data_IF_195664651546
#
_entry.id   IF_195664651546
#
_cell.length_a   1.000
_cell.length_b   1.000
_cell.length_c   1.000
_cell.angle_alpha   90.00
_cell.angle_beta   90.00
_cell.angle_gamma   90.00
#
_symmetry.space_group_name_H-M   'P 1'
#
loop_
_entity.id
_entity.type
_entity.pdbx_description
1 polymer ?
#
# COMPACT_ATOMS: atom_id res chain seq x y z
N UNK A 1 -23.30 1.89 -10.27
CA UNK A 1 -23.49 3.12 -11.20
C UNK A 1 -22.30 3.84 -10.50
N UNK A 2 -21.89 3.94 -11.48
CA UNK A 2 -20.21 4.51 -11.36
C UNK A 2 -20.70 6.19 -11.85
N UNK A 3 -20.57 7.09 -10.23
CA UNK A 3 -20.44 8.43 -10.92
C UNK A 3 -18.50 9.04 -11.27
N UNK A 4 -18.90 8.82 -12.68
CA UNK A 4 -18.17 9.06 -13.84
C UNK A 4 -17.46 11.30 -13.31
N UNK A 5 -16.94 11.06 -12.19
CA UNK A 5 -16.95 12.20 -11.98
C UNK A 5 -16.47 13.16 -13.82
N UNK A 6 -17.79 13.20 -14.35
CA UNK A 6 -17.24 14.56 -15.94
C UNK A 6 -16.85 15.29 -15.04
N UNK A 7 -15.92 16.02 -15.89
CA UNK A 7 -14.66 17.15 -15.76
C UNK A 7 -16.14 18.49 -16.74
N UNK A 8 -15.81 19.63 -16.35
CA UNK A 8 -16.72 20.09 -16.65
C UNK A 8 -16.30 20.23 -18.04
N UNK A 9 -17.26 20.69 -19.39
CA UNK A 9 -17.38 20.59 -20.67
C UNK A 9 -16.42 21.68 -20.93
N UNK A 10 -16.10 22.77 -20.24
CA UNK A 10 -15.33 23.49 -20.35
C UNK A 10 -13.56 23.49 -20.21
N UNK A 11 -13.31 22.25 -19.30
CA UNK A 11 -11.84 22.04 -18.89
C UNK A 11 -11.67 20.57 -20.04
N UNK A 12 -12.34 19.43 -20.79
CA UNK A 12 -12.25 18.93 -21.84
C UNK A 12 -11.73 19.22 -22.87
N UNK A 13 -12.12 20.28 -22.97
CA UNK A 13 -12.56 21.12 -24.14
C UNK A 13 -10.63 22.30 -24.04
N UNK A 14 -10.51 22.52 -23.14
CA UNK A 14 -9.10 23.11 -22.50
C UNK A 14 -8.37 21.81 -23.00
N UNK A 15 -8.36 20.64 -22.25
CA UNK A 15 -7.54 19.66 -22.39
C UNK A 15 -7.20 19.20 -23.73
N UNK A 16 -8.15 19.35 -24.26
CA UNK A 16 -8.01 19.28 -25.69
C UNK A 16 -7.43 19.94 -26.68
N UNK A 17 -7.13 21.41 -26.41
CA UNK A 17 -6.89 22.53 -26.77
C UNK A 17 -5.05 23.10 -26.24
N UNK A 18 -5.25 21.80 -25.38
CA UNK A 18 -3.49 22.56 -24.75
C UNK A 18 -2.80 21.51 -25.79
N UNK A 19 -2.20 21.83 -26.73
CA UNK A 19 -1.16 21.48 -27.35
C UNK A 19 0.21 21.60 -26.81
N UNK A 20 0.34 20.16 -25.55
CA UNK A 20 1.67 19.97 -25.07
C UNK A 20 2.56 20.51 -25.25
N UNK A 21 3.07 21.40 -24.90
CA UNK A 21 4.64 21.87 -25.49
C UNK A 21 5.63 20.98 -26.16
N UNK A 22 5.92 21.08 -27.13
CA UNK A 22 6.52 19.73 -28.42
C UNK A 22 7.89 20.24 -27.94
N UNK A 23 8.81 21.17 -26.39
CA UNK A 23 9.70 21.81 -26.78
C UNK A 23 10.95 20.60 -26.66
N UNK A 24 10.90 20.34 -25.33
CA UNK A 24 11.80 19.25 -25.43
C UNK A 24 11.64 17.84 -25.44
N UNK A 25 12.42 17.27 -25.24
CA UNK A 25 12.06 15.40 -25.95
C UNK A 25 11.49 14.46 -24.81
N UNK A 26 11.40 14.97 -23.75
CA UNK A 26 10.68 14.25 -22.61
C UNK A 26 9.28 14.72 -22.86
N UNK A 27 8.83 16.40 -22.78
CA UNK A 27 7.78 15.90 -23.42
C UNK A 27 6.72 15.64 -24.57
N UNK A 28 7.61 15.35 -25.74
CA UNK A 28 7.28 15.11 -26.87
C UNK A 28 7.08 13.18 -26.52
N UNK A 29 7.62 12.63 -25.98
CA UNK A 29 7.45 11.23 -25.46
C UNK A 29 6.17 11.44 -24.44
N UNK A 30 6.45 12.54 -23.76
CA UNK A 30 4.94 12.14 -22.65
C UNK A 30 3.54 12.28 -23.37
N UNK A 31 3.91 13.07 -24.24
CA UNK A 31 2.41 12.70 -25.24
C UNK A 31 2.20 12.07 -26.08
N UNK A 32 3.30 11.38 -26.65
CA UNK A 32 3.19 9.98 -27.44
C UNK A 32 2.50 8.86 -26.27
N UNK A 33 3.11 8.98 -25.05
CA UNK A 33 2.75 7.75 -24.72
C UNK A 33 0.93 8.52 -23.52
N UNK A 34 0.31 9.10 -23.85
CA UNK A 34 -0.45 9.21 -23.47
C UNK A 34 -1.72 9.29 -24.82
N UNK A 35 -1.29 9.86 -26.17
CA UNK A 35 -1.52 9.18 -27.33
C UNK A 35 -2.06 7.95 -27.48
N UNK A 36 -0.60 6.90 -26.96
CA UNK A 36 -0.97 5.50 -27.14
C UNK A 36 -2.00 4.91 -25.98
N UNK A 37 -1.40 5.79 -24.78
CA UNK A 37 -3.15 5.25 -23.74
C UNK A 37 -4.38 5.33 -24.03
N UNK A 38 -4.83 6.40 -24.61
CA UNK A 38 -5.81 7.14 -25.32
C UNK A 38 -6.08 6.06 -26.64
N UNK A 39 -5.34 5.11 -27.22
CA UNK A 39 -5.73 4.85 -28.38
C UNK A 39 -6.13 6.07 -29.57
N UNK A 40 -5.66 7.10 -29.88
CA UNK A 40 -6.47 7.93 -30.46
C UNK A 40 -4.83 8.50 -31.36
N UNK A 41 -3.56 7.82 -31.86
CA UNK A 41 -2.69 7.91 -32.72
C UNK A 41 -1.83 6.41 -32.68
N UNK A 42 -0.14 7.08 -33.32
CA UNK A 42 0.73 6.10 -33.48
C UNK A 42 1.61 5.95 -32.65
N UNK A 43 1.20 6.55 -31.23
CA UNK A 43 1.91 6.33 -29.84
C UNK A 43 2.98 6.55 -30.22
N UNK A 44 3.92 5.78 -29.54
CA UNK A 44 5.74 6.03 -29.07
C UNK A 44 6.09 5.18 -30.60
N UNK A 45 5.77 4.91 -31.53
CA UNK A 45 6.72 4.21 -32.66
C UNK A 45 6.29 5.65 -33.50
N UNK A 46 5.15 6.83 -33.72
CA UNK A 46 5.61 7.56 -34.54
C UNK A 46 6.52 9.06 -33.89
N UNK A 47 7.54 8.41 -32.80
CA UNK A 47 8.49 9.01 -32.56
C UNK A 47 9.60 9.45 -33.61
N UNK A 48 10.68 10.22 -33.64
CA UNK A 48 11.77 10.22 -33.90
C UNK A 48 12.53 9.28 -33.91
N UNK A 49 13.61 8.57 -33.92
CA UNK A 49 14.40 7.68 -34.18
C UNK A 49 15.52 8.37 -32.67
N UNK A 50 15.95 9.16 -32.57
CA UNK A 50 16.27 9.88 -31.75
C UNK A 50 15.64 9.99 -30.38
N UNK A 51 14.12 10.09 -30.39
CA UNK A 51 13.33 10.63 -29.21
C UNK A 51 13.10 9.00 -29.09
N UNK A 52 13.11 8.07 -29.39
CA UNK A 52 12.54 6.73 -28.98
C UNK A 52 13.71 6.07 -29.07
N UNK A 53 15.14 6.42 -29.05
CA UNK A 53 16.31 6.24 -28.20
C UNK A 53 16.62 6.48 -26.96
N UNK A 54 15.78 7.83 -26.78
CA UNK A 54 15.33 8.83 -25.55
C UNK A 54 14.59 8.03 -24.65
N UNK A 55 13.32 7.60 -25.17
CA UNK A 55 12.68 6.85 -24.68
C UNK A 55 13.02 5.50 -23.59
N UNK A 56 13.93 4.80 -25.07
CA UNK A 56 14.43 3.55 -24.25
C UNK A 56 15.79 3.83 -23.39
N UNK A 57 16.70 4.87 -23.30
CA UNK A 57 17.22 5.10 -21.98
C UNK A 57 16.38 5.53 -20.73
N UNK A 58 15.08 6.17 -20.79
CA UNK A 58 14.27 6.41 -19.73
C UNK A 58 13.37 5.51 -18.91
N UNK A 59 13.34 3.86 -20.07
CA UNK A 59 12.47 3.20 -19.38
C UNK A 59 13.80 1.91 -18.97
N UNK A 60 14.69 1.55 -19.61
CA UNK A 60 16.25 1.37 -18.59
C UNK A 60 16.27 2.30 -17.50
N UNK A 61 16.58 3.60 -17.56
CA UNK A 61 16.61 3.89 -16.46
C UNK A 61 15.71 3.56 -15.02
N UNK A 62 14.58 4.10 -15.71
CA UNK A 62 13.53 3.12 -14.38
C UNK A 62 13.26 2.36 -14.43
N UNK A 63 13.68 1.01 -14.76
CA UNK A 63 13.89 -0.35 -14.26
C UNK A 63 15.09 -0.41 -13.61
N UNK A 64 16.16 0.40 -13.73
CA UNK A 64 16.92 0.07 -12.90
C UNK A 64 16.96 1.01 -11.70
N UNK A 65 15.97 2.27 -11.68
CA UNK A 65 15.50 2.46 -10.05
C UNK A 65 14.98 1.80 -9.68
N UNK A 66 13.89 1.12 -10.16
CA UNK A 66 13.23 0.05 -9.29
C UNK A 66 14.30 -0.93 -8.37
N UNK A 67 14.94 -1.33 -9.18
CA UNK A 67 15.88 -2.35 -8.22
C UNK A 67 17.06 -1.62 -7.71
N UNK A 68 17.46 -0.37 -7.45
CA UNK A 68 18.77 -0.04 -7.09
C UNK A 68 18.66 1.27 -6.18
N UNK A 69 17.03 1.36 -6.85
CA UNK A 69 16.64 2.50 -5.52
C UNK A 69 17.68 4.03 -5.33
N UNK A 70 18.78 4.29 -5.87
CA UNK A 70 19.65 4.98 -6.03
C UNK A 70 20.31 5.32 -7.51
N UNK A 71 20.67 6.85 -7.30
CA UNK A 71 21.26 7.52 -8.64
C UNK A 71 22.77 6.95 -8.96
N UNK A 72 23.26 6.89 -7.71
CA UNK A 72 24.87 6.31 -7.29
C UNK A 72 25.04 4.79 -8.22
N UNK A 73 23.86 4.09 -7.31
CA UNK A 73 23.96 2.14 -7.65
C UNK A 73 23.74 2.32 -9.42
N UNK A 74 22.61 2.95 -10.12
CA UNK A 74 21.96 2.72 -11.67
C UNK A 74 22.41 3.30 -12.92
N UNK A 75 23.73 4.43 -12.31
CA UNK A 75 24.19 5.58 -12.97
C UNK A 75 25.44 4.65 -14.13
N UNK A 76 26.11 3.54 -13.40
CA UNK A 76 27.38 2.98 -14.24
C UNK A 76 26.75 1.81 -15.01
N UNK A 77 25.49 1.31 -14.92
CA UNK A 77 25.15 0.34 -15.70
C UNK A 77 24.45 1.01 -16.87
N UNK A 78 23.67 1.77 -17.10
CA UNK A 78 23.33 2.68 -17.88
C UNK A 78 24.38 3.09 -18.52
N UNK A 79 25.85 4.02 -18.01
CA UNK A 79 26.66 3.98 -18.79
C UNK A 79 27.05 3.52 -19.74
N UNK A 80 27.44 2.03 -19.05
CA UNK A 80 27.87 0.67 -19.88
C UNK A 80 27.09 0.70 -20.77
N UNK A 81 25.99 0.48 -20.77
CA UNK A 81 24.84 -0.20 -21.70
C UNK A 81 24.34 0.78 -23.08
N UNK A 82 24.53 2.27 -22.90
CA UNK A 82 24.41 2.97 -23.74
C UNK A 82 25.50 4.57 -23.89
N UNK A 83 26.53 3.98 -23.46
CA UNK A 83 27.78 4.47 -23.98
C UNK A 83 27.75 6.37 -23.70
N UNK A 84 27.20 6.47 -22.75
CA UNK A 84 26.65 8.23 -22.01
C UNK A 84 27.71 8.65 -20.57
N UNK A 85 27.67 9.77 -20.75
CA UNK A 85 28.37 10.45 -20.31
C UNK A 85 27.60 10.40 -18.60
N UNK A 86 28.39 10.28 -17.36
CA UNK A 86 27.34 9.88 -15.69
C UNK A 86 26.87 11.27 -15.53
N UNK A 87 26.80 12.68 -16.55
CA UNK A 87 25.96 13.95 -16.54
C UNK A 87 24.03 13.33 -17.01
N UNK A 88 24.40 12.72 -18.34
CA UNK A 88 23.83 12.30 -19.16
C UNK A 88 22.88 11.65 -18.35
N UNK A 89 23.67 10.43 -17.88
CA UNK A 89 22.53 9.19 -16.78
C UNK A 89 22.07 10.12 -15.94
N UNK A 90 22.64 10.59 -14.85
CA UNK A 90 21.90 11.69 -13.78
C UNK A 90 20.62 12.32 -14.80
N UNK A 91 20.70 13.01 -15.50
CA UNK A 91 19.62 13.62 -16.28
C UNK A 91 18.88 12.65 -16.86
N UNK A 92 19.01 11.26 -17.62
CA UNK A 92 17.94 10.49 -17.66
C UNK A 92 17.14 10.37 -16.69
N UNK A 93 18.05 9.89 -15.68
CA UNK A 93 17.41 8.89 -14.34
C UNK A 93 16.20 10.12 -13.54
N UNK A 94 16.12 11.39 -13.43
CA UNK A 94 15.84 12.20 -13.51
C UNK A 94 14.56 12.69 -14.01
N UNK A 95 14.79 12.60 -15.44
CA UNK A 95 13.80 12.58 -16.77
C UNK A 95 12.85 11.41 -16.33
N UNK A 96 13.37 10.34 -16.01
CA UNK A 96 12.65 9.28 -16.21
C UNK A 96 12.00 8.85 -13.96
N UNK A 97 12.54 9.65 -13.91
CA UNK A 97 11.57 9.98 -12.44
C UNK A 97 10.35 10.83 -12.35
N UNK A 98 10.47 11.69 -13.11
CA UNK A 98 9.79 12.71 -13.15
C UNK A 98 8.76 12.54 -14.48
N UNK A 99 8.92 11.66 -15.32
CA UNK A 99 7.67 11.05 -16.30
C UNK A 99 7.21 9.95 -15.54
N UNK A 100 7.67 8.94 -15.20
CA UNK A 100 6.75 7.90 -14.53
C UNK A 100 7.07 7.97 -12.69
N UNK A 101 6.78 8.79 -11.84
CA UNK A 101 6.72 9.01 -11.17
C UNK A 101 8.00 8.39 -9.74
N UNK A 102 7.94 9.16 -8.52
CA UNK A 102 9.26 8.71 -7.91
C UNK A 102 8.70 7.76 -6.99
N UNK A 103 9.49 6.62 -6.75
CA UNK A 103 9.22 5.39 -6.11
C UNK A 103 9.61 5.41 -4.87
N UNK A 104 10.14 6.09 -4.20
CA UNK A 104 10.61 6.70 -2.70
C UNK A 104 9.24 7.46 -2.20
N UNK A 105 8.33 8.46 -3.05
CA UNK A 105 7.35 9.41 -2.59
C UNK A 105 5.89 8.59 -3.05
N UNK A 106 5.74 7.29 -3.10
CA UNK A 106 4.28 6.10 -3.11
C UNK A 106 3.93 6.06 -2.09
N UNK A 107 2.31 6.20 -2.52
CA UNK A 107 1.29 5.91 -0.96
C UNK A 107 1.90 4.51 -0.45
N UNK A 108 1.76 4.15 0.65
CA UNK A 108 1.94 3.19 1.81
C UNK A 108 1.78 1.75 0.95
N UNK A 109 0.68 1.99 -0.13
CA UNK A 109 0.05 0.95 -0.60
C UNK A 109 0.92 0.53 -1.99
N UNK A 110 1.23 1.62 -2.64
CA UNK A 110 2.06 1.07 -3.48
C UNK A 110 3.36 0.64 -3.55
N UNK A 111 4.06 0.89 -2.34
CA UNK A 111 5.45 1.01 -1.88
C UNK A 111 5.04 -0.77 -1.33
N UNK A 112 4.12 -1.12 -0.68
CA UNK A 112 3.51 -2.27 -0.17
C UNK A 112 3.73 -3.34 -1.11
N UNK A 113 2.82 -2.74 -2.62
CA UNK A 113 2.60 -3.80 -4.34
C UNK A 113 3.62 -3.85 -4.70
N UNK A 114 4.77 -2.57 -4.54
CA UNK A 114 6.60 -2.98 -5.77
C UNK A 114 6.81 -4.15 -4.85
N UNK A 115 6.83 -3.99 -3.75
CA UNK A 115 7.84 -5.06 -2.31
C UNK A 115 7.21 -6.65 -2.06
N UNK A 116 5.81 -6.46 -3.05
CA UNK A 116 4.91 -8.17 -3.36
C UNK A 116 5.40 -8.54 -4.68
N UNK A 117 5.59 -7.82 -5.40
CA UNK A 117 6.27 -8.22 -6.17
C UNK A 117 7.88 -8.60 -6.53
N UNK A 118 8.67 -7.39 -5.38
CA UNK A 118 9.65 -8.20 -5.50
C UNK A 118 10.14 -9.73 -4.82
N UNK A 119 9.13 -9.82 -4.04
CA UNK A 119 8.91 -11.04 -2.99
C UNK A 119 8.85 -12.36 -4.02
N UNK A 120 7.44 -12.24 -4.90
CA UNK A 120 7.51 -13.05 -5.94
C UNK A 120 8.91 -13.41 -6.69
N UNK A 121 9.11 -12.17 -7.17
CA UNK A 121 10.38 -12.48 -8.36
C UNK A 121 11.50 -13.39 -7.13
N UNK A 122 12.02 -12.99 -6.22
CA UNK A 122 12.60 -13.68 -4.88
C UNK A 122 12.73 -15.53 -4.77
N UNK A 123 11.10 -15.31 -4.59
CA UNK A 123 10.71 -16.82 -4.52
C UNK A 123 10.53 -17.31 -5.93
N UNK A 124 10.62 -16.88 -6.93
CA UNK A 124 10.55 -17.83 -7.97
C UNK A 124 12.28 -18.03 -8.48
N UNK A 125 13.20 -17.05 -8.22
CA UNK A 125 14.28 -17.31 -8.29
C UNK A 125 15.14 -18.32 -6.93
N UNK A 126 14.43 -18.08 -6.18
CA UNK A 126 15.40 -19.26 -5.21
C UNK A 126 14.76 -20.80 -5.55
N UNK A 127 13.71 -20.68 -6.20
CA UNK A 127 13.22 -22.24 -6.86
C UNK A 127 13.49 -22.48 -8.09
N UNK A 128 13.97 -21.32 -8.84
CA UNK A 128 14.88 -22.03 -9.85
C UNK A 128 16.44 -22.62 -9.89
N UNK A 129 17.08 -22.09 -8.71
CA UNK A 129 17.95 -22.61 -8.45
C UNK A 129 18.34 -24.17 -8.29
N UNK A 130 19.80 -24.55 -8.76
CA UNK A 130 19.99 -26.00 -8.47
C UNK A 130 20.99 -26.21 -7.95
N UNK A 131 20.83 -27.16 -6.19
CA UNK A 131 19.56 -27.31 -5.81
C UNK A 131 18.64 -26.02 -5.70
N UNK A 132 17.50 -26.55 -5.34
CA UNK A 132 16.27 -25.40 -5.08
C UNK A 132 16.70 -24.86 -3.57
N UNK A 133 16.76 -23.29 -3.50
CA UNK A 133 16.70 -22.64 -2.61
C UNK A 133 15.42 -22.63 -1.46
N UNK A 134 14.98 -24.23 -0.96
CA UNK A 134 13.80 -24.07 -0.02
C UNK A 134 13.47 -23.10 1.11
N UNK A 135 14.45 -22.31 1.78
CA UNK A 135 14.87 -21.75 2.62
C UNK A 135 14.82 -20.50 2.44
N UNK A 136 14.92 -20.35 1.82
CA UNK A 136 15.27 -19.00 1.04
C UNK A 136 13.47 -18.47 0.30
N UNK A 137 13.22 -19.68 -0.09
CA UNK A 137 11.46 -19.45 -1.20
C UNK A 137 10.85 -19.74 0.13
N UNK A 138 10.81 -20.28 1.28
CA UNK A 138 10.13 -20.35 2.40
C UNK A 138 10.03 -18.99 3.16
N UNK A 139 11.21 -18.52 3.19
CA UNK A 139 11.38 -16.80 4.00
C UNK A 139 10.44 -15.68 3.59
N UNK A 140 10.94 -15.90 1.54
CA UNK A 140 9.98 -15.08 0.60
C UNK A 140 8.32 -15.04 1.00
N UNK A 141 8.15 -16.68 0.74
CA UNK A 141 6.63 -16.96 1.27
C UNK A 141 5.94 -16.28 2.64
N UNK A 142 6.41 -16.38 3.74
CA UNK A 142 6.44 -16.12 5.05
C UNK A 142 6.50 -14.19 4.71
N UNK A 143 7.42 -13.70 4.11
CA UNK A 143 7.20 -12.21 3.74
C UNK A 143 6.03 -12.14 3.04
N UNK A 144 5.78 -12.40 1.88
CA UNK A 144 4.65 -12.43 1.06
C UNK A 144 3.57 -12.19 1.73
N UNK A 145 3.15 -13.31 2.40
CA UNK A 145 1.58 -13.72 3.59
C UNK A 145 1.56 -12.02 4.53
N UNK A 146 2.77 -11.83 5.16
CA UNK A 146 2.73 -10.64 5.63
C UNK A 146 2.39 -9.66 5.39
N UNK A 147 2.72 -8.76 3.75
CA UNK A 147 2.29 -8.22 3.29
C UNK A 147 1.27 -8.14 2.59
N UNK A 148 0.34 -9.46 1.98
CA UNK A 148 -0.89 -9.88 1.78
C UNK A 148 -1.66 -9.18 2.99
N UNK A 149 -1.36 -9.86 4.11
CA UNK A 149 -1.90 -9.14 5.38
C UNK A 149 -2.29 -7.95 5.74
N UNK A 150 -1.37 -7.21 5.90
CA UNK A 150 -1.57 -5.73 5.57
C UNK A 150 -2.02 -5.01 4.44
N UNK A 151 -2.08 -5.72 3.21
CA UNK A 151 -2.77 -5.31 2.31
C UNK A 151 -4.45 -5.35 2.65
N UNK A 152 -5.01 -6.57 3.31
CA UNK A 152 -6.21 -6.56 3.82
C UNK A 152 -6.48 -5.88 4.94
N UNK A 153 -6.02 -5.51 6.06
CA UNK A 153 -5.87 -4.50 6.91
C UNK A 153 -6.28 -3.14 6.70
N UNK A 154 -5.62 -2.83 5.51
CA UNK A 154 -5.47 -1.07 4.69
C UNK A 154 -7.26 -1.31 3.88
N UNK A 155 -7.11 -2.16 3.05
CA UNK A 155 -8.55 -2.45 2.63
C UNK A 155 -9.76 -2.34 3.63
N UNK A 156 -9.47 -2.87 4.80
CA UNK A 156 -10.34 -2.66 5.85
C UNK A 156 -10.52 -1.23 6.79
N UNK A 157 -9.37 -0.21 6.17
CA UNK A 157 -9.07 0.54 7.19
C UNK A 157 -9.82 1.66 6.69
N UNK A 158 -10.88 2.28 5.90
CA UNK A 158 -11.57 3.45 6.23
C UNK A 158 -13.02 3.40 5.93
N UNK A 159 -13.49 2.26 5.58
CA UNK A 159 -14.93 2.17 6.20
C UNK A 159 -15.25 0.87 7.59
N UNK A 160 -14.30 0.81 7.77
CA UNK A 160 -14.11 0.01 9.17
C UNK A 160 -13.81 0.83 10.56
N UNK A 161 -14.94 1.48 10.33
CA UNK A 161 -15.41 2.12 12.19
C UNK A 161 -16.26 0.88 12.65
N UNK A 162 -15.63 0.46 13.99
CA UNK A 162 -15.87 -0.93 14.24
C UNK A 162 -15.37 -2.78 13.89
N UNK A 163 -14.44 -2.83 14.36
CA UNK A 163 -14.73 -4.36 14.38
C UNK A 163 -14.14 -5.14 13.63
N UNK A 164 -12.70 -4.88 13.36
CA UNK A 164 -11.56 -7.21 13.71
C UNK A 164 -10.31 -6.02 14.00
N UNK A 165 -9.89 -6.59 14.66
CA UNK A 165 -8.16 -6.61 14.59
C UNK A 165 -7.94 -6.07 16.23
N UNK A 166 -8.07 -7.19 17.57
CA UNK A 166 -8.18 -7.03 18.67
C UNK A 166 -9.37 -6.36 19.34
N UNK A 167 -10.46 -7.26 19.68
CA UNK A 167 -11.32 -7.60 20.66
C UNK A 167 -10.45 -7.23 22.32
N UNK A 168 -10.11 -6.25 22.02
CA UNK A 168 -9.68 -5.46 23.65
C UNK A 168 -11.55 -4.32 23.80
N UNK A 169 -12.38 -4.91 24.62
CA UNK A 169 -13.00 -4.13 25.04
C UNK A 169 -13.00 -3.15 25.52
N UNK A 170 -13.03 -1.87 25.51
CA UNK A 170 -12.33 -1.18 26.20
C UNK A 170 -13.60 -0.41 26.85
N UNK A 171 -14.29 -0.86 27.77
CA UNK A 171 -15.44 0.42 28.66
C UNK A 171 -14.59 1.58 28.61
N UNK A 172 -14.97 2.78 28.17
CA UNK A 172 -14.83 3.65 28.55
C UNK A 172 -15.94 4.30 29.75
N UNK A 173 -15.53 4.42 31.26
CA UNK A 173 -16.85 4.96 31.76
C UNK A 173 -16.61 5.89 32.70
N UNK A 174 -17.56 7.03 32.61
CA UNK A 174 -17.36 8.33 32.95
C UNK A 174 -18.84 8.10 33.90
N UNK A 175 -18.61 7.56 35.20
CA UNK A 175 -19.33 7.86 36.42
C UNK A 175 -19.26 9.36 37.07
N UNK A 176 -20.35 10.32 36.98
CA UNK A 176 -20.26 11.70 37.74
C UNK A 176 -18.81 12.67 36.44
N UNK A 177 -18.64 13.35 37.93
CA UNK A 177 -17.51 14.63 37.05
C UNK A 177 -16.28 14.57 37.48
N UNK A 178 -15.93 12.94 37.41
CA UNK A 178 -14.61 12.32 37.34
C UNK A 178 -14.21 12.36 35.74
N UNK A 179 -12.59 12.57 35.80
CA UNK A 179 -12.65 12.36 34.03
C UNK A 179 -11.93 11.08 33.62
N UNK A 180 -12.72 10.21 32.33
CA UNK A 180 -13.17 9.34 32.02
C UNK A 180 -11.76 8.25 31.96
N UNK A 181 -11.97 7.44 32.59
CA UNK A 181 -11.11 6.16 32.58
C UNK A 181 -11.35 4.87 31.48
N UNK A 182 -10.70 4.21 30.81
CA UNK A 182 -10.70 3.05 29.82
C UNK A 182 -10.34 1.97 30.62
N UNK A 183 -11.10 1.21 30.46
CA UNK A 183 -11.14 0.05 31.27
C UNK A 183 -11.06 -1.19 30.48
N UNK A 184 -9.96 -1.95 30.33
CA UNK A 184 -9.96 -2.33 29.46
C UNK A 184 -10.13 -4.23 29.77
N UNK A 185 -11.38 -4.97 29.42
CA UNK A 185 -11.88 -6.35 29.88
C UNK A 185 -11.07 -7.42 29.45
N UNK A 186 -10.12 -7.71 29.03
CA UNK A 186 -9.25 -8.59 28.33
C UNK A 186 -8.30 -8.96 29.64
N UNK A 187 -8.36 -7.91 30.42
CA UNK A 187 -7.69 -8.67 31.43
C UNK A 187 -7.97 -8.36 32.90
N UNK A 188 -8.86 -9.63 33.32
CA UNK A 188 -9.48 -9.18 34.18
C UNK A 188 -8.95 -9.62 35.93
N UNK A 189 -7.78 -10.00 35.45
CA UNK A 189 -6.59 -10.40 36.62
C UNK A 189 -5.88 -9.08 36.93
N UNK A 190 -6.16 -7.67 36.15
CA UNK A 190 -5.10 -6.23 36.18
C UNK A 190 -6.29 -5.36 36.94
N UNK A 191 -7.76 -5.89 37.28
CA UNK A 191 -8.89 -4.98 37.22
C UNK A 191 -9.27 -5.16 39.02
N UNK A 192 -8.52 -3.81 39.52
CA UNK A 192 -8.85 -3.52 40.85
C UNK A 192 -10.00 -3.61 41.84
N UNK A 193 -9.95 -4.14 42.88
CA UNK A 193 -11.74 -4.15 44.00
C UNK A 193 -11.85 -3.05 43.73
N UNK A 194 -11.71 -1.71 43.70
CA UNK A 194 -12.29 -0.56 43.44
C UNK A 194 -13.03 -0.28 41.98
N UNK A 195 -12.35 -0.96 41.26
CA UNK A 195 -12.67 -0.53 39.90
C UNK A 195 -14.07 -1.84 39.55
N UNK A 196 -13.79 -2.71 39.91
CA UNK A 196 -15.25 -3.75 40.37
C UNK A 196 -16.16 -2.86 40.81
N UNK A 197 -15.84 -2.36 41.49
CA UNK A 197 -17.30 -1.27 42.42
C UNK A 197 -17.85 -0.04 41.64
N UNK A 198 -16.41 -0.29 41.17
CA UNK A 198 -17.37 0.88 39.96
C UNK A 198 -18.47 0.57 38.67
N UNK A 199 -17.71 -0.84 38.31
CA UNK A 199 -18.56 -1.33 37.35
C UNK A 199 -19.85 -1.95 37.80
N UNK A 200 -20.01 -2.44 39.22
CA UNK A 200 -21.47 -2.87 39.92
C UNK A 200 -22.23 -1.73 39.90
N UNK A 201 -21.61 -0.53 40.29
CA UNK A 201 -22.34 0.96 40.42
C UNK A 201 -23.41 1.60 38.82
N UNK A 202 -22.08 1.37 37.46
CA UNK A 202 -22.46 1.88 36.47
C UNK A 202 -23.42 0.56 36.33
N UNK A 203 -23.21 -0.65 36.56
CA UNK A 203 -24.49 -1.60 36.02
C UNK A 203 -26.15 -1.51 36.99
N UNK A 204 -25.81 -0.91 38.05
CA UNK A 204 -26.99 -0.57 39.13
C UNK A 204 -27.96 0.44 38.85
N UNK A 205 -26.86 1.66 38.13
CA UNK A 205 -27.46 2.62 37.44
C UNK A 205 -27.94 2.76 36.21
N UNK A 206 -28.35 0.85 35.82
CA UNK A 206 -29.55 0.64 34.66
C UNK A 206 -28.93 1.24 32.96
N UNK A 207 -27.64 1.84 33.04
CA UNK A 207 -26.96 1.70 31.62
C UNK A 207 -26.58 0.93 30.96
N UNK A 208 -26.53 -0.30 31.19
CA UNK A 208 -27.00 -1.74 30.34
C UNK A 208 -27.46 -2.89 30.99
N UNK A 209 -29.07 -2.81 30.12
CA UNK A 209 -29.82 -4.01 30.19
C UNK A 209 -29.00 -5.26 30.80
N UNK A 210 -29.32 -6.30 31.97
CA UNK A 210 -28.98 -7.47 32.38
C UNK A 210 -28.38 -8.23 31.70
N UNK A 211 -29.66 -8.83 30.50
CA UNK A 211 -29.65 -9.79 29.34
C UNK A 211 -28.46 -9.57 27.95
N UNK A 212 -27.78 -8.19 27.84
CA UNK A 212 -26.99 -8.23 27.23
C UNK A 212 -25.32 -8.59 27.65
N UNK A 213 -25.21 -7.98 28.98
CA UNK A 213 -24.15 -8.93 29.18
C UNK A 213 -23.96 -10.33 29.83
N UNK A 214 -25.33 -11.15 29.97
CA UNK A 214 -25.55 -12.17 30.21
C UNK A 214 -25.06 -13.28 28.38
N UNK A 215 -25.46 -12.21 27.27
CA UNK A 215 -25.55 -12.54 25.93
C UNK A 215 -23.70 -12.36 26.36
N UNK A 216 -23.10 -11.34 26.04
CA UNK A 216 -21.74 -11.63 25.83
C UNK A 216 -20.82 -12.11 26.73
N UNK A 217 -21.51 -13.04 27.94
CA UNK A 217 -21.00 -13.89 28.65
C UNK A 217 -21.03 -15.12 28.43
N UNK A 218 -22.17 -15.39 27.59
CA UNK A 218 -22.01 -16.72 27.06
C UNK A 218 -21.10 -16.49 25.92
N UNK A 219 -21.43 -16.32 24.90
CA UNK A 219 -20.61 -15.98 23.57
C UNK A 219 -19.03 -16.18 24.17
N UNK A 220 -18.59 -15.45 25.20
CA UNK A 220 -16.72 -15.38 25.64
C UNK A 220 -16.84 -17.65 25.63
N UNK A 221 -17.73 -17.80 26.97
CA UNK A 221 -17.76 -19.25 26.95
C UNK A 221 -18.03 -20.45 26.14
N UNK A 222 -19.04 -19.82 25.49
CA UNK A 222 -19.03 -20.66 24.18
C UNK A 222 -17.69 -21.08 22.71
N UNK A 223 -17.03 -19.61 22.77
CA UNK A 223 -15.63 -19.40 22.41
C UNK A 223 -14.60 -20.39 22.84
N UNK A 224 -14.28 -20.39 24.22
CA UNK A 224 -13.60 -20.80 25.23
C UNK A 224 -13.72 -22.78 24.39
N UNK A 225 -14.57 -23.37 24.42
CA UNK A 225 -15.29 -25.16 24.19
C UNK A 225 -15.03 -24.89 22.77
N UNK A 226 -14.92 -24.36 22.10
CA UNK A 226 -14.54 -24.54 20.52
C UNK A 226 -12.98 -24.65 20.28
N UNK A 227 -11.82 -24.51 21.00
CA UNK A 227 -10.91 -24.28 21.04
C UNK A 227 -9.72 -25.44 21.45
N UNK A 228 -10.08 -26.32 22.35
CA UNK A 228 -9.78 -27.30 23.28
C UNK A 228 -10.05 -29.20 22.69
N UNK A 229 -10.30 -28.85 21.56
CA UNK A 229 -11.05 -30.25 20.90
C UNK A 229 -10.04 -30.93 20.28
N UNK A 230 -8.86 -30.30 20.00
CA UNK A 230 -8.06 -30.82 18.57
C UNK A 230 -6.42 -31.05 19.43
N UNK A 231 -6.25 -31.94 20.52
CA UNK A 231 -4.63 -32.09 20.48
C UNK A 231 -5.02 -33.86 20.90
#
# INVERSE_FOLDING_TARGET
MSDELLLPKELAAVAAAVKLPNSTAVERIYAASLEEAHGTGPGIKGLSKADQLVNQQMEAAYALLLNYHTFEQAWPLMAKQFDISRATCFRRLADAQNLYGDLKKVKKQGARALLLTQVQMIKQLCLTQRPPDVRGALAAAKLEAVLQGLLRADAQGEDSNSGSGNTSYIINLQVGDKKPKAIDLGKLDDVTDAEYELIQEAVQQNVFGAEQMEQMLLELREGEDADDGNR
#
